data_IF_727837769092
#
_entry.id   IF_727837769092
#
_cell.length_a   1.000
_cell.length_b   1.000
_cell.length_c   1.000
_cell.angle_alpha   90.00
_cell.angle_beta   90.00
_cell.angle_gamma   90.00
#
_symmetry.space_group_name_H-M   'P 1'
#
loop_
_entity.id
_entity.type
_entity.pdbx_description
1 polymer ?
#
# COMPACT_ATOMS: atom_id res chain seq x y z
N UNK A 1 20.97 0.07 -31.34
CA UNK A 1 19.99 0.52 -30.16
C UNK A 1 19.89 -1.09 -29.33
N UNK A 2 19.82 -1.27 -27.72
CA UNK A 2 19.65 -2.44 -27.33
C UNK A 2 18.13 -3.15 -28.00
N UNK A 3 17.98 -4.23 -28.17
CA UNK A 3 17.19 -5.47 -28.60
C UNK A 3 16.13 -5.35 -27.37
N UNK A 4 16.32 -5.49 -26.38
CA UNK A 4 15.89 -5.84 -25.48
C UNK A 4 15.84 -4.61 -23.80
N UNK A 5 14.85 -4.17 -23.54
CA UNK A 5 15.27 -3.13 -22.31
C UNK A 5 14.11 -4.04 -21.35
N UNK A 6 15.04 -3.97 -19.81
CA UNK A 6 14.81 -4.81 -18.71
C UNK A 6 14.01 -3.44 -17.70
N UNK A 7 13.03 -3.77 -17.67
CA UNK A 7 12.39 -2.83 -16.32
C UNK A 7 11.88 -3.56 -15.32
N UNK A 8 12.55 -3.29 -14.34
CA UNK A 8 12.75 -3.66 -12.91
C UNK A 8 11.74 -2.93 -11.92
N UNK A 9 10.49 -2.83 -11.18
CA UNK A 9 9.88 -2.83 -10.18
C UNK A 9 9.76 -3.71 -9.05
N UNK A 10 10.50 -2.48 -8.08
CA UNK A 10 10.62 -3.15 -6.36
C UNK A 10 10.21 -2.22 -5.10
N UNK A 11 10.03 -2.85 -4.27
CA UNK A 11 9.88 -1.31 -3.38
C UNK A 11 10.52 -0.52 -3.06
N UNK A 12 10.43 0.47 -2.49
CA UNK A 12 11.23 1.47 -2.03
C UNK A 12 12.17 1.79 -1.23
N UNK A 13 12.24 0.07 0.09
CA UNK A 13 13.08 0.23 0.46
C UNK A 13 14.40 0.66 0.34
N UNK A 14 15.21 0.46 1.13
CA UNK A 14 17.05 1.37 1.38
C UNK A 14 17.65 0.46 0.85
N UNK A 15 17.23 -1.00 1.45
CA UNK A 15 18.22 -2.13 0.78
C UNK A 15 17.80 -2.34 -0.84
N UNK A 16 16.36 -2.39 -1.43
CA UNK A 16 16.36 -2.07 -2.59
C UNK A 16 16.64 -1.37 -3.62
N UNK A 17 16.68 -0.18 -3.33
CA UNK A 17 17.65 1.47 -3.62
C UNK A 17 19.02 0.94 -3.94
N UNK A 18 19.58 0.42 -2.96
CA UNK A 18 21.03 0.19 -3.15
C UNK A 18 21.39 -0.70 -3.64
N UNK A 19 20.63 -2.31 -3.49
CA UNK A 19 20.84 -3.28 -4.70
C UNK A 19 20.96 -3.07 -6.32
N UNK A 20 19.59 -2.16 -6.23
CA UNK A 20 19.05 -2.02 -7.80
C UNK A 20 19.97 -0.31 -8.53
N UNK A 21 20.36 0.20 -7.58
CA UNK A 21 21.60 1.16 -7.75
C UNK A 21 22.76 0.50 -8.79
N UNK A 22 23.48 -0.66 -7.90
CA UNK A 22 24.22 -1.24 -8.19
C UNK A 22 24.18 -1.81 -9.57
N UNK A 23 22.97 -2.80 -9.50
CA UNK A 23 22.75 -3.82 -10.72
C UNK A 23 22.64 -2.38 -11.95
N UNK A 24 21.78 -1.16 -11.58
CA UNK A 24 21.95 -0.23 -12.95
C UNK A 24 23.31 0.42 -13.39
N UNK A 25 23.96 0.34 -12.38
CA UNK A 25 25.89 0.55 -12.32
C UNK A 25 26.42 -0.32 -13.23
N UNK A 26 25.98 -1.76 -13.28
CA UNK A 26 26.93 -3.09 -13.58
C UNK A 26 26.18 -3.31 -15.28
N UNK A 27 24.71 -2.95 -15.48
CA UNK A 27 23.92 -3.43 -16.30
C UNK A 27 22.77 -2.00 -16.58
N UNK A 28 23.60 -1.16 -17.53
CA UNK A 28 23.27 0.36 -18.17
C UNK A 28 21.63 0.07 -19.11
N UNK A 29 21.30 -1.44 -19.42
CA UNK A 29 20.02 -2.05 -20.07
C UNK A 29 19.07 -1.95 -19.06
N UNK A 30 19.60 -2.19 -17.84
CA UNK A 30 18.51 -2.25 -16.92
C UNK A 30 17.97 -1.13 -16.79
N UNK A 31 16.26 -0.48 -16.37
CA UNK A 31 16.15 0.19 -16.03
C UNK A 31 15.13 -0.26 -14.81
N UNK A 32 15.84 0.66 -13.58
CA UNK A 32 14.67 0.58 -12.13
C UNK A 32 14.12 1.58 -11.95
N UNK A 33 12.86 1.42 -11.05
CA UNK A 33 11.69 2.44 -10.56
C UNK A 33 11.07 1.68 -9.14
N UNK A 34 10.86 3.06 -8.48
CA UNK A 34 10.18 2.24 -7.22
C UNK A 34 8.77 1.92 -7.42
N UNK A 35 8.20 1.38 -6.86
CA UNK A 35 6.89 0.70 -7.26
C UNK A 35 6.02 1.89 -6.78
N UNK A 36 4.79 2.09 -7.87
CA UNK A 36 4.15 2.67 -7.56
C UNK A 36 2.93 2.98 -6.22
N UNK A 37 2.42 1.32 -6.45
CA UNK A 37 1.48 1.02 -4.87
C UNK A 37 1.79 1.30 -3.49
N UNK A 38 3.65 0.92 -3.53
CA UNK A 38 4.69 1.06 -2.56
C UNK A 38 4.40 2.35 -1.94
N UNK A 39 4.88 3.21 -3.18
CA UNK A 39 4.84 4.77 -2.63
C UNK A 39 3.29 5.43 -2.48
N UNK A 40 2.46 5.31 -3.07
CA UNK A 40 1.02 5.61 -2.50
C UNK A 40 1.13 5.31 -1.35
N UNK A 41 1.18 4.10 -0.89
CA UNK A 41 0.69 3.85 0.25
C UNK A 41 1.48 4.35 1.49
N UNK A 42 2.98 4.75 1.41
CA UNK A 42 3.63 5.89 2.14
C UNK A 42 3.23 6.90 2.61
N UNK A 43 2.71 7.79 1.13
CA UNK A 43 2.01 8.88 1.08
C UNK A 43 1.06 8.99 2.16
N UNK A 44 -0.35 7.77 1.77
CA UNK A 44 -1.13 7.67 2.51
C UNK A 44 -1.15 7.24 4.17
N UNK A 45 0.00 6.88 4.44
CA UNK A 45 0.38 6.73 6.33
C UNK A 45 1.62 8.14 6.40
N UNK A 46 1.91 9.09 5.46
CA UNK A 46 2.11 9.59 6.03
C UNK A 46 0.94 11.31 6.26
N UNK A 47 -0.22 11.17 5.14
CA UNK A 47 -1.20 11.66 4.95
C UNK A 47 -2.05 11.41 6.67
N UNK A 48 -1.98 10.47 6.86
CA UNK A 48 -2.81 9.28 8.63
C UNK A 48 -2.15 10.31 9.71
N UNK A 49 -1.05 10.83 9.75
CA UNK A 49 -0.04 11.41 11.13
C UNK A 49 -0.59 12.87 10.95
N UNK A 50 -1.34 12.95 9.98
CA UNK A 50 -1.83 14.47 10.49
C UNK A 50 -2.95 14.30 11.69
N UNK A 51 -2.90 15.51 12.87
CA UNK A 51 -4.01 15.20 13.52
C UNK A 51 -5.19 15.10 13.22
N UNK A 52 -5.67 15.81 12.72
CA UNK A 52 -7.56 15.72 12.27
C UNK A 52 -7.60 14.57 11.63
N UNK A 53 -6.80 14.21 10.56
CA UNK A 53 -7.00 12.85 9.95
C UNK A 53 -6.41 11.38 10.62
N UNK A 54 -5.72 11.57 11.78
CA UNK A 54 -5.46 10.52 12.80
C UNK A 54 -6.95 10.16 13.65
N UNK A 55 -7.81 11.43 14.15
CA UNK A 55 -8.47 11.75 14.79
C UNK A 55 -9.71 10.42 14.14
N UNK A 56 -9.90 11.12 12.52
CA UNK A 56 -10.78 10.50 11.89
C UNK A 56 -10.66 8.96 11.72
N UNK A 57 -9.41 8.45 11.33
CA UNK A 57 -8.98 7.13 11.40
C UNK A 57 -8.86 6.14 12.46
N UNK A 58 -8.71 6.79 13.62
CA UNK A 58 -9.17 6.51 15.15
C UNK A 58 -10.37 5.96 14.73
N UNK A 59 -11.41 6.50 15.09
CA UNK A 59 -12.82 6.53 14.64
C UNK A 59 -13.31 5.31 13.86
N UNK A 60 -12.85 5.66 12.64
CA UNK A 60 -13.52 4.77 11.82
C UNK A 60 -12.70 3.08 11.84
N UNK A 61 -11.39 3.03 11.88
CA UNK A 61 -11.34 1.84 12.49
C UNK A 61 -11.74 1.16 13.80
N UNK A 62 -11.90 1.80 14.69
CA UNK A 62 -13.17 1.43 15.68
C UNK A 62 -14.37 0.81 15.50
N UNK A 63 -15.32 1.63 14.31
CA UNK A 63 -16.63 1.34 13.48
C UNK A 63 -16.20 0.31 12.56
N UNK A 64 -15.20 -0.08 11.98
CA UNK A 64 -15.08 -0.67 10.81
C UNK A 64 -14.76 -2.28 11.90
N UNK A 65 -13.90 -2.52 12.64
CA UNK A 65 -13.29 -3.40 13.81
C UNK A 65 -15.05 -3.66 14.57
N UNK A 66 -16.01 -3.00 14.52
CA UNK A 66 -16.79 -2.85 15.62
C UNK A 66 -18.14 -4.06 14.38
N UNK A 67 -18.18 -3.22 13.20
CA UNK A 67 -19.23 -4.31 12.01
C UNK A 67 -18.60 -5.84 12.05
N UNK A 68 -17.12 -5.53 11.58
CA UNK A 68 -16.26 -7.01 11.68
C UNK A 68 -16.33 -8.14 12.21
N UNK A 69 -16.63 -7.15 13.66
CA UNK A 69 -16.49 -8.87 14.77
C UNK A 69 -18.23 -9.53 15.43
N UNK A 70 -18.65 -8.15 14.52
CA UNK A 70 -20.50 -9.01 14.81
C UNK A 70 -21.52 -9.41 13.17
N UNK A 71 -20.98 -10.59 13.11
CA UNK A 71 -21.37 -11.55 11.60
C UNK A 71 -22.52 -11.08 11.09
N UNK A 72 -23.58 -11.30 11.80
CA UNK A 72 -25.11 -10.28 11.20
C UNK A 72 -24.38 -8.99 11.04
N UNK A 73 -24.10 -7.95 11.68
CA UNK A 73 -23.78 -6.91 11.39
C UNK A 73 -22.69 -6.51 10.08
N UNK A 74 -21.74 -7.32 9.92
CA UNK A 74 -20.55 -7.45 9.07
C UNK A 74 -21.23 -7.94 7.44
N UNK A 75 -22.44 -8.97 7.62
CA UNK A 75 -23.27 -9.28 6.36
C UNK A 75 -24.20 -8.17 6.11
N UNK A 76 -24.98 -7.42 7.03
CA UNK A 76 -25.95 -6.02 6.53
C UNK A 76 -24.67 -4.84 6.46
N UNK A 77 -24.00 -5.06 6.52
CA UNK A 77 -22.92 -3.55 6.51
C UNK A 77 -22.73 -4.28 4.67
N UNK A 78 -22.23 -5.78 4.72
CA UNK A 78 -21.53 -5.87 2.71
C UNK A 78 -23.15 -5.64 2.17
N UNK A 79 -23.97 -5.93 2.92
CA UNK A 79 -25.42 -5.98 1.49
C UNK A 79 -25.54 -4.28 1.54
N UNK A 80 -25.20 -3.44 2.40
CA UNK A 80 -25.75 -2.00 2.42
C UNK A 80 -24.71 -1.17 1.38
N UNK A 81 -23.56 -1.67 1.66
CA UNK A 81 -22.13 -0.99 0.80
C UNK A 81 -22.09 -1.91 -0.65
N UNK A 82 -22.40 -2.71 -0.93
CA UNK A 82 -22.11 -3.72 -1.93
C UNK A 82 -21.03 -4.16 -2.45
N UNK A 83 -20.71 -4.71 -1.15
CA UNK A 83 -19.49 -5.33 -0.88
C UNK A 83 -18.40 -5.49 0.04
N UNK A 84 -17.53 -5.60 0.46
CA UNK A 84 -16.80 -5.79 1.69
C UNK A 84 -15.59 -4.41 1.55
N UNK A 85 -16.11 -3.83 2.84
CA UNK A 85 -14.67 -2.92 3.25
C UNK A 85 -13.22 -3.49 2.90
N UNK A 86 -12.43 -2.91 1.86
CA UNK A 86 -11.23 -4.15 2.35
C UNK A 86 -10.54 -3.38 3.39
N UNK A 87 -10.19 -5.36 3.43
CA UNK A 87 -9.51 -5.57 4.65
C UNK A 87 -8.12 -5.23 4.91
N UNK A 88 -7.67 -3.95 6.18
CA UNK A 88 -6.13 -3.66 6.00
C UNK A 88 -5.08 -4.87 5.70
N UNK A 89 -5.55 -5.80 6.22
CA UNK A 89 -4.56 -6.55 6.88
C UNK A 89 -4.19 -7.89 5.20
N UNK A 90 -5.15 -7.86 4.82
CA UNK A 90 -4.93 -8.58 3.19
C UNK A 90 -3.47 -8.13 2.04
N UNK A 91 -2.49 -6.80 2.04
CA UNK A 91 -2.28 -6.54 1.65
C UNK A 91 -1.27 -5.69 3.00
N UNK A 92 0.18 -5.69 2.27
CA UNK A 92 1.18 -5.20 3.36
C UNK A 92 0.84 -3.24 3.39
N UNK A 93 -0.29 -3.02 2.89
CA UNK A 93 -0.60 -1.58 3.25
C UNK A 93 -1.23 -1.38 4.71
N UNK A 94 -0.20 -1.10 5.49
CA UNK A 94 -0.07 -1.10 7.08
C UNK A 94 -1.11 0.84 7.08
N UNK A 95 -2.28 0.62 7.98
CA UNK A 95 -3.25 2.06 8.40
C UNK A 95 -3.09 1.20 9.61
#
# INVERSE_FOLDING_TARGET
GPKVVVQIVTDNGLNYKKACKDLVKEHPEIYWQPCAAHTINLMLKDIGKFHEVARVLKSAKKISSFFYNHNRLHADMGDKIGGELIHPNTTQLFY
#
